data_IF_628976804877
#
_entry.id   IF_628976804877
#
_cell.length_a   1.000
_cell.length_b   1.000
_cell.length_c   1.000
_cell.angle_alpha   90.00
_cell.angle_beta   90.00
_cell.angle_gamma   90.00
#
_symmetry.space_group_name_H-M   'P 1'
#
loop_
_entity.id
_entity.type
_entity.pdbx_description
1 polymer ?
#
# COMPACT_ATOMS: atom_id res chain seq x y z
N UNK A 1 -4.60 25.16 -61.79
CA UNK A 1 -4.62 24.35 -63.04
C UNK A 1 -3.26 23.27 -61.86
N UNK A 2 -3.30 22.41 -61.03
CA UNK A 2 -1.80 21.58 -60.15
C UNK A 2 -1.05 22.17 -59.58
N UNK A 3 -1.37 22.48 -57.73
CA UNK A 3 -0.79 21.06 -57.04
C UNK A 3 0.55 21.01 -56.68
N UNK A 4 1.03 20.40 -55.41
CA UNK A 4 2.03 19.80 -55.09
C UNK A 4 3.12 20.79 -54.20
N UNK A 5 2.86 20.65 -53.07
CA UNK A 5 3.37 20.34 -51.61
C UNK A 5 4.87 19.94 -51.87
N UNK A 6 5.61 20.10 -50.44
CA UNK A 6 6.49 18.99 -50.45
C UNK A 6 6.88 19.67 -48.94
N UNK A 7 5.88 18.87 -47.98
CA UNK A 7 6.01 18.87 -46.08
C UNK A 7 7.36 18.30 -46.35
N UNK A 8 8.28 18.30 -46.00
CA UNK A 8 9.72 17.40 -45.48
C UNK A 8 9.24 16.22 -44.42
N UNK A 9 9.89 15.34 -44.99
CA UNK A 9 9.28 14.00 -44.25
C UNK A 9 10.11 14.06 -43.48
N UNK A 10 9.73 13.83 -41.87
CA UNK A 10 10.74 13.46 -40.92
C UNK A 10 10.09 11.91 -40.47
N UNK A 11 11.26 10.86 -40.71
CA UNK A 11 11.36 9.36 -40.61
C UNK A 11 10.60 9.46 -39.57
N UNK A 12 9.30 7.95 -39.59
CA UNK A 12 8.75 7.96 -38.54
C UNK A 12 10.06 6.94 -37.49
N UNK A 13 9.74 7.53 -35.94
CA UNK A 13 10.27 6.85 -35.12
C UNK A 13 9.43 5.34 -34.99
N UNK A 14 10.51 4.41 -35.07
CA UNK A 14 10.10 2.98 -35.07
C UNK A 14 10.03 2.69 -33.69
N UNK A 15 8.95 2.03 -33.96
CA UNK A 15 8.35 1.05 -32.92
C UNK A 15 9.04 0.39 -31.46
N UNK A 16 8.22 1.07 -30.45
CA UNK A 16 8.77 0.62 -29.05
C UNK A 16 7.49 -0.24 -28.39
N UNK A 17 7.65 -1.62 -28.66
CA UNK A 17 8.34 -2.67 -27.53
C UNK A 17 8.55 -4.04 -27.64
N UNK A 18 9.89 -4.74 -27.38
CA UNK A 18 8.92 -4.74 -25.62
C UNK A 18 10.55 -4.43 -24.71
N UNK A 19 10.05 -5.14 -23.29
CA UNK A 19 10.47 -4.93 -22.29
C UNK A 19 12.26 -5.62 -21.96
N UNK A 20 13.39 -4.91 -21.63
CA UNK A 20 14.68 -5.70 -21.49
C UNK A 20 15.15 -5.68 -22.67
N UNK A 21 16.38 -5.11 -22.81
CA UNK A 21 17.52 -5.55 -23.10
C UNK A 21 18.71 -5.28 -21.93
N UNK A 22 18.95 -6.49 -21.69
CA UNK A 22 20.31 -7.02 -20.98
C UNK A 22 21.35 -6.76 -22.05
N UNK A 23 22.58 -5.73 -21.56
CA UNK A 23 23.43 -6.27 -22.30
C UNK A 23 24.29 -6.17 -20.56
N UNK A 24 25.40 -7.01 -20.99
CA UNK A 24 25.69 -8.21 -19.74
C UNK A 24 27.80 -6.97 -19.90
N UNK A 25 27.43 -5.70 -19.24
CA UNK A 25 28.77 -5.75 -18.77
C UNK A 25 29.23 -6.42 -17.60
N UNK A 26 30.32 -6.78 -17.52
CA UNK A 26 31.26 -7.45 -16.53
C UNK A 26 30.47 -7.72 -14.87
N UNK A 27 29.43 -9.03 -15.04
CA UNK A 27 29.67 -9.73 -13.78
C UNK A 27 28.88 -9.00 -12.99
N UNK A 28 27.88 -7.51 -13.73
CA UNK A 28 26.95 -7.05 -12.89
C UNK A 28 25.82 -6.68 -13.44
N UNK A 29 24.42 -7.06 -13.20
CA UNK A 29 23.34 -6.89 -14.25
C UNK A 29 22.76 -5.73 -13.51
N UNK A 30 23.27 -4.69 -14.73
CA UNK A 30 22.90 -3.14 -14.74
C UNK A 30 21.48 -3.07 -14.46
N UNK A 31 20.57 -2.77 -13.46
CA UNK A 31 19.18 -2.19 -13.86
C UNK A 31 18.93 -0.87 -14.36
N UNK A 32 18.52 -1.28 -15.70
CA UNK A 32 18.07 0.48 -16.44
C UNK A 32 17.27 0.63 -15.80
N UNK A 33 16.41 1.79 -15.30
CA UNK A 33 15.16 2.19 -14.80
C UNK A 33 14.87 3.13 -16.37
N UNK A 34 13.38 3.10 -16.27
CA UNK A 34 13.08 3.80 -16.85
C UNK A 34 13.36 5.15 -17.13
N UNK A 35 13.19 6.11 -18.09
CA UNK A 35 13.21 7.72 -18.21
C UNK A 35 12.13 8.31 -17.38
N UNK A 36 12.23 8.73 -16.43
CA UNK A 36 10.92 9.72 -16.34
C UNK A 36 10.26 10.53 -17.16
N UNK A 37 8.61 10.50 -16.88
CA UNK A 37 8.70 11.58 -18.25
C UNK A 37 8.53 13.01 -17.66
N UNK A 38 8.61 14.04 -17.84
CA UNK A 38 7.65 15.45 -17.31
C UNK A 38 6.49 15.32 -17.95
N UNK A 39 5.94 16.67 -17.06
CA UNK A 39 4.15 16.71 -17.09
C UNK A 39 3.47 16.56 -18.40
N UNK A 40 4.70 17.64 -19.32
CA UNK A 40 4.33 17.38 -20.94
C UNK A 40 4.15 16.11 -21.59
N UNK A 41 5.01 15.67 -21.89
CA UNK A 41 5.47 14.18 -21.52
C UNK A 41 4.48 13.31 -21.57
N UNK A 42 3.92 13.25 -19.73
CA UNK A 42 3.06 12.59 -19.57
C UNK A 42 1.61 12.61 -19.96
N UNK A 43 1.18 13.76 -20.31
CA UNK A 43 -0.07 14.40 -21.08
C UNK A 43 -0.04 13.93 -22.57
N UNK A 44 1.25 13.67 -23.21
CA UNK A 44 0.99 13.61 -24.56
C UNK A 44 1.05 12.17 -24.53
N UNK A 45 1.86 11.78 -23.63
CA UNK A 45 1.97 10.03 -23.64
C UNK A 45 0.62 9.24 -23.48
N UNK A 46 -0.20 9.92 -22.54
CA UNK A 46 -1.65 9.86 -22.41
C UNK A 46 -2.71 9.50 -23.77
N UNK A 47 -2.05 11.07 -24.43
CA UNK A 47 -3.09 11.34 -25.52
C UNK A 47 -3.23 9.99 -26.47
N UNK A 48 -1.54 9.58 -26.99
CA UNK A 48 -0.92 9.41 -27.75
C UNK A 48 -1.13 7.35 -27.80
N UNK A 49 -1.22 7.26 -26.42
CA UNK A 49 -1.26 5.43 -25.98
C UNK A 49 -2.49 5.21 -25.29
N UNK A 50 -3.38 6.30 -24.93
CA UNK A 50 -4.64 5.85 -24.18
C UNK A 50 -5.99 6.27 -24.68
N UNK A 51 -5.60 7.05 -25.58
CA UNK A 51 -7.14 7.64 -26.58
C UNK A 51 -7.27 8.61 -25.10
N UNK A 52 -6.78 9.48 -24.41
CA UNK A 52 -6.94 10.29 -23.54
C UNK A 52 -7.38 11.57 -24.11
N UNK A 53 -8.67 12.27 -24.08
CA UNK A 53 -8.76 13.56 -24.42
C UNK A 53 -9.86 14.67 -23.31
N UNK A 54 -9.45 16.09 -23.79
CA UNK A 54 -9.52 16.39 -22.64
C UNK A 54 -10.65 17.98 -22.90
N UNK A 55 -11.86 17.03 -23.05
CA UNK A 55 -13.26 18.42 -23.47
C UNK A 55 -13.92 18.71 -22.25
N UNK A 56 -13.32 17.97 -21.13
CA UNK A 56 -14.44 18.71 -19.56
C UNK A 56 -13.43 19.08 -18.96
N UNK A 57 -12.22 18.84 -18.99
CA UNK A 57 -11.07 19.18 -18.11
C UNK A 57 -10.04 19.79 -19.45
N UNK A 58 -9.75 20.89 -19.42
CA UNK A 58 -8.26 21.62 -19.93
C UNK A 58 -7.62 21.03 -19.77
N UNK A 59 -6.50 21.05 -20.47
CA UNK A 59 -5.00 20.50 -20.79
C UNK A 59 -4.19 20.99 -19.61
N UNK A 60 -4.80 22.56 -19.11
CA UNK A 60 -3.79 23.22 -17.75
C UNK A 60 -4.19 22.65 -16.85
N UNK A 61 -5.42 22.27 -16.70
CA UNK A 61 -5.98 21.59 -15.25
C UNK A 61 -5.82 20.45 -14.78
N UNK A 62 -5.73 19.34 -15.87
CA UNK A 62 -5.04 18.36 -16.29
C UNK A 62 -3.65 18.60 -15.75
N UNK A 63 -2.60 18.79 -16.11
CA UNK A 63 -1.19 19.26 -15.99
C UNK A 63 -1.14 19.34 -14.41
N UNK A 64 -1.84 20.25 -13.97
CA UNK A 64 -1.91 20.78 -12.40
C UNK A 64 -2.66 19.93 -11.67
N UNK A 65 -3.51 19.18 -11.87
CA UNK A 65 -3.95 17.83 -11.10
C UNK A 65 -3.01 16.71 -11.29
N UNK A 66 -2.07 16.06 -12.46
CA UNK A 66 -1.62 15.37 -12.34
C UNK A 66 -0.15 15.73 -11.59
N UNK A 67 0.74 16.92 -11.54
CA UNK A 67 1.34 17.74 -10.60
C UNK A 67 1.35 17.46 -9.27
N UNK A 68 -0.11 17.80 -9.12
CA UNK A 68 -0.56 17.74 -7.54
C UNK A 68 -0.83 16.53 -6.43
N UNK A 69 -1.14 15.69 -7.67
CA UNK A 69 -1.69 14.23 -7.18
C UNK A 69 -0.89 13.15 -7.62
N UNK A 70 0.34 13.50 -8.54
CA UNK A 70 0.85 12.12 -9.18
C UNK A 70 0.03 11.42 -10.11
N UNK A 71 0.92 10.91 -11.15
CA UNK A 71 0.31 10.24 -12.01
C UNK A 71 0.06 8.93 -11.72
N UNK A 72 0.84 8.48 -10.42
CA UNK A 72 0.55 7.03 -10.14
C UNK A 72 -0.92 6.82 -9.26
N UNK A 73 -1.45 7.86 -8.78
CA UNK A 73 -2.97 8.03 -7.79
C UNK A 73 -3.60 8.68 -9.04
N UNK A 74 -3.50 9.35 -9.85
CA UNK A 74 -4.74 9.82 -10.75
C UNK A 74 -4.68 9.03 -12.36
N UNK A 75 -3.90 8.37 -12.62
CA UNK A 75 -4.33 7.68 -13.71
C UNK A 75 -3.99 6.18 -13.70
N UNK A 76 -3.20 5.57 -13.16
CA UNK A 76 -2.23 4.26 -13.28
C UNK A 76 -3.63 3.36 -12.31
N UNK A 77 -4.19 4.06 -10.98
CA UNK A 77 -5.06 3.10 -10.37
C UNK A 77 -6.26 2.37 -10.88
N UNK A 78 -6.43 3.41 -12.19
CA UNK A 78 -7.98 3.48 -12.86
C UNK A 78 -7.79 2.93 -13.99
N UNK A 79 -6.49 3.01 -14.60
CA UNK A 79 -6.35 2.98 -16.36
C UNK A 79 -7.43 1.46 -16.66
N UNK A 80 -7.42 0.48 -15.85
CA UNK A 80 -7.97 -1.09 -15.85
C UNK A 80 -10.04 -0.92 -16.58
N UNK A 81 -10.29 0.18 -15.67
CA UNK A 81 -11.66 0.75 -15.53
C UNK A 81 -12.29 1.06 -17.16
N UNK A 82 -11.07 1.63 -17.74
CA UNK A 82 -11.33 2.03 -19.51
C UNK A 82 -10.99 1.23 -20.59
N UNK A 83 -10.33 0.29 -19.55
CA UNK A 83 -9.34 -1.02 -20.76
C UNK A 83 -10.23 -1.82 -21.44
N UNK A 84 -10.86 -2.36 -22.64
CA UNK A 84 -11.01 -3.16 -23.23
C UNK A 84 -10.40 -4.23 -22.13
N UNK A 85 -12.29 -5.10 -21.71
CA UNK A 85 -12.23 -6.18 -21.16
C UNK A 85 -12.07 -7.99 -22.09
N UNK A 86 -12.16 -8.71 -21.66
CA UNK A 86 -12.11 -9.91 -22.57
C UNK A 86 -13.81 -10.58 -21.68
N UNK A 87 -14.58 -11.59 -22.49
CA UNK A 87 -15.66 -11.73 -21.87
C UNK A 87 -15.44 -11.83 -20.48
N UNK A 88 -14.81 -12.20 -19.49
CA UNK A 88 -14.48 -12.86 -17.98
C UNK A 88 -14.08 -11.36 -17.01
N UNK A 89 -14.29 -10.14 -17.96
CA UNK A 89 -13.78 -9.10 -17.63
C UNK A 89 -12.43 -8.30 -16.89
N UNK A 90 -11.59 -9.27 -17.93
CA UNK A 90 -9.97 -9.55 -17.26
C UNK A 90 -9.92 -8.35 -18.38
N UNK A 91 -8.74 -7.30 -18.38
CA UNK A 91 -8.55 -6.17 -19.30
C UNK A 91 -7.58 -6.73 -20.35
N UNK A 92 -7.84 -7.21 -21.44
CA UNK A 92 -7.18 -7.01 -23.30
C UNK A 92 -5.59 -6.32 -23.12
N UNK A 93 -4.73 -6.93 -23.22
CA UNK A 93 -3.30 -6.73 -23.57
C UNK A 93 -2.43 -6.88 -24.59
N UNK A 94 -2.47 -6.00 -25.51
CA UNK A 94 -1.41 -6.35 -26.75
C UNK A 94 -0.04 -5.39 -26.30
N UNK A 95 0.58 -6.56 -27.05
CA UNK A 95 2.83 -5.86 -26.42
C UNK A 95 2.52 -5.42 -24.80
N UNK A 96 1.41 -6.10 -24.10
CA UNK A 96 1.55 -5.50 -23.01
C UNK A 96 1.07 -4.26 -22.39
N UNK A 97 0.73 -3.25 -23.28
CA UNK A 97 -0.33 -2.19 -22.83
C UNK A 97 -1.81 -2.25 -23.21
N UNK A 98 -2.88 -1.56 -22.35
CA UNK A 98 -3.71 -2.45 -22.22
C UNK A 98 -4.81 -1.28 -23.63
N UNK A 99 -5.82 -2.27 -24.52
CA UNK A 99 -6.34 -1.37 -25.31
C UNK A 99 -7.44 -0.71 -25.07
N UNK A 100 -7.84 0.22 -25.75
CA UNK A 100 -9.00 1.19 -25.28
C UNK A 100 -10.08 0.98 -26.65
N UNK A 101 -11.03 0.95 -26.76
CA UNK A 101 -12.02 0.86 -27.81
C UNK A 101 -12.72 2.50 -27.98
N UNK A 102 -12.90 3.36 -27.25
CA UNK A 102 -12.96 4.53 -27.23
C UNK A 102 -12.41 5.67 -26.69
N UNK A 103 -12.30 6.94 -27.06
CA UNK A 103 -11.97 7.89 -26.38
C UNK A 103 -12.20 8.39 -24.79
N UNK A 104 -11.22 8.89 -24.02
CA UNK A 104 -11.72 8.44 -22.24
C UNK A 104 -11.06 10.10 -21.99
N UNK A 105 -12.31 10.98 -21.39
CA UNK A 105 -12.04 12.01 -20.59
C UNK A 105 -11.01 12.28 -19.66
N UNK A 106 -10.03 13.12 -19.80
CA UNK A 106 -9.58 13.28 -18.53
C UNK A 106 -9.90 13.29 -17.02
N UNK A 107 -11.14 14.44 -17.44
CA UNK A 107 -12.30 14.18 -16.33
C UNK A 107 -12.59 12.83 -15.59
N UNK A 108 -12.95 11.69 -16.44
CA UNK A 108 -13.36 10.05 -15.98
C UNK A 108 -12.09 9.77 -15.02
N UNK A 109 -11.20 9.78 -15.50
CA UNK A 109 -10.27 9.36 -14.54
C UNK A 109 -10.14 10.30 -12.91
N UNK A 110 -10.11 11.45 -12.84
CA UNK A 110 -9.81 12.62 -12.02
C UNK A 110 -11.37 12.26 -11.31
N UNK A 111 -12.74 12.03 -11.54
CA UNK A 111 -13.64 11.69 -10.72
C UNK A 111 -12.97 10.47 -10.30
N UNK A 112 -12.84 9.64 -10.27
CA UNK A 112 -12.52 7.88 -10.22
C UNK A 112 -11.33 8.40 -8.75
N UNK A 113 -10.70 8.97 -9.22
CA UNK A 113 -9.62 9.49 -8.11
C UNK A 113 -10.16 10.41 -6.61
N UNK A 114 -11.21 11.23 -7.25
CA UNK A 114 -12.10 11.99 -6.29
C UNK A 114 -12.94 10.90 -5.52
N UNK A 115 -13.21 10.37 -5.90
CA UNK A 115 -14.67 9.38 -5.75
C UNK A 115 -13.28 8.37 -4.24
N UNK A 116 -12.11 8.23 -4.86
CA UNK A 116 -11.62 7.20 -3.95
C UNK A 116 -11.18 8.12 -2.44
N UNK A 117 -10.96 9.45 -2.94
CA UNK A 117 -10.41 10.28 -2.02
C UNK A 117 -11.07 10.77 -1.19
N UNK A 118 -12.59 10.80 -1.59
CA UNK A 118 -13.34 11.15 -0.28
C UNK A 118 -14.08 10.17 0.88
N UNK A 119 -13.31 9.18 0.36
CA UNK A 119 -13.42 8.13 1.71
C UNK A 119 -12.39 8.17 2.83
N UNK A 120 -11.05 8.77 2.84
CA UNK A 120 -9.92 8.99 3.12
C UNK A 120 -10.27 9.43 4.20
N UNK A 121 -10.87 10.84 4.87
CA UNK A 121 -10.92 11.27 5.86
C UNK A 121 -11.51 9.95 7.02
N UNK A 122 -12.37 9.44 6.71
CA UNK A 122 -13.26 8.67 7.47
C UNK A 122 -12.35 7.52 7.83
N UNK A 123 -11.36 6.87 6.88
CA UNK A 123 -10.64 5.84 6.84
C UNK A 123 -9.42 6.13 7.77
N UNK A 124 -8.77 7.62 7.66
CA UNK A 124 -7.73 8.17 8.29
C UNK A 124 -8.14 7.89 9.76
N UNK A 125 -9.41 8.48 10.56
CA UNK A 125 -9.80 8.87 11.44
C UNK A 125 -10.30 7.52 12.29
N UNK A 126 -10.49 6.45 10.82
CA UNK A 126 -10.81 5.00 12.10
C UNK A 126 -9.43 4.16 12.49
N UNK A 127 -8.73 4.60 11.26
CA UNK A 127 -7.50 3.92 11.12
C UNK A 127 -6.85 4.41 12.78
N UNK A 128 -6.39 5.42 12.60
CA UNK A 128 -5.69 6.31 13.90
C UNK A 128 -6.45 6.27 15.32
N UNK A 129 -7.99 6.26 15.37
CA UNK A 129 -8.30 5.50 16.85
C UNK A 129 -8.22 4.47 16.86
N UNK A 130 -8.25 3.57 15.87
CA UNK A 130 -7.73 1.95 16.02
C UNK A 130 -6.21 2.12 16.81
N UNK A 131 -5.35 2.83 15.77
CA UNK A 131 -3.61 2.53 16.16
C UNK A 131 -3.45 2.68 17.64
N UNK A 132 -4.27 4.21 18.15
CA UNK A 132 -3.73 4.79 19.57
C UNK A 132 -4.43 4.07 20.65
N UNK A 133 -5.60 3.76 20.24
CA UNK A 133 -6.18 2.54 21.04
C UNK A 133 -5.37 1.26 21.20
N UNK A 134 -5.32 0.62 20.11
CA UNK A 134 -4.12 -0.44 20.20
C UNK A 134 -3.08 -0.28 20.42
N UNK A 135 -2.45 1.24 20.69
CA UNK A 135 -1.05 1.10 21.28
C UNK A 135 -1.15 1.59 22.62
N UNK A 136 -1.93 2.18 23.42
CA UNK A 136 -2.25 2.50 24.99
C UNK A 136 -2.73 1.33 25.14
N UNK A 137 -3.45 0.02 24.92
CA UNK A 137 -3.69 -1.15 25.60
C UNK A 137 -2.82 -2.10 25.61
N UNK A 138 -1.88 -1.90 24.62
CA UNK A 138 -1.25 -3.18 23.99
C UNK A 138 0.08 -2.27 25.40
N UNK A 139 0.63 -1.53 24.96
CA UNK A 139 1.54 -1.08 25.86
C UNK A 139 1.52 -1.23 27.35
N UNK A 140 0.34 -0.71 28.04
CA UNK A 140 -0.11 -0.52 29.58
C UNK A 140 0.22 -2.02 29.39
N UNK A 141 -0.65 -2.93 29.37
CA UNK A 141 -0.68 -4.59 29.38
C UNK A 141 0.50 -5.67 29.62
N UNK A 142 1.44 -4.87 28.74
CA UNK A 142 2.58 -5.22 28.78
C UNK A 142 3.78 -4.90 29.62
N UNK A 143 3.76 -3.83 29.91
CA UNK A 143 4.25 -3.43 31.03
C UNK A 143 4.20 -3.71 31.89
N UNK A 144 2.44 -3.75 32.54
CA UNK A 144 2.30 -4.29 33.84
C UNK A 144 2.51 -5.74 33.73
N UNK A 145 2.26 -6.80 32.48
CA UNK A 145 1.95 -8.10 32.88
C UNK A 145 3.82 -8.56 32.89
N UNK A 146 4.70 -8.21 32.26
CA UNK A 146 6.50 -8.40 32.06
C UNK A 146 7.09 -7.54 33.53
N UNK A 147 6.22 -6.64 34.44
CA UNK A 147 6.92 -5.80 35.33
C UNK A 147 8.03 -5.14 34.79
N UNK A 148 7.56 -4.63 34.05
CA UNK A 148 9.31 -3.64 32.96
C UNK A 148 9.46 -2.37 33.91
N UNK A 149 10.43 -2.49 34.98
CA UNK A 149 10.73 -1.69 35.96
C UNK A 149 12.40 -1.09 35.64
N UNK A 150 12.71 -1.99 34.90
CA UNK A 150 14.19 -2.01 34.82
C UNK A 150 14.99 -2.53 32.94
N UNK A 151 16.28 -2.48 32.87
CA UNK A 151 16.58 -2.91 31.37
C UNK A 151 16.84 -4.59 31.83
N UNK A 152 16.91 -5.44 32.89
CA UNK A 152 17.46 -6.74 33.11
C UNK A 152 15.83 -7.10 32.87
N UNK A 153 14.37 -6.56 32.91
CA UNK A 153 13.47 -7.64 33.12
C UNK A 153 12.65 -6.75 31.30
N UNK A 154 13.13 -5.72 30.83
CA UNK A 154 13.20 -5.81 29.78
C UNK A 154 14.18 -6.65 28.87
N UNK A 155 15.08 -6.72 29.53
CA UNK A 155 15.74 -7.87 28.25
C UNK A 155 15.29 -9.00 28.21
N UNK A 156 14.71 -9.65 29.40
CA UNK A 156 13.92 -10.93 29.69
C UNK A 156 12.80 -10.45 28.82
N UNK A 157 12.06 -10.04 28.51
CA UNK A 157 10.92 -9.49 28.04
C UNK A 157 11.56 -9.58 26.49
N UNK A 158 12.33 -9.27 25.91
CA UNK A 158 12.73 -9.02 24.51
C UNK A 158 13.59 -10.76 23.92
N UNK A 159 13.72 -11.16 25.06
CA UNK A 159 14.00 -13.19 25.26
C UNK A 159 12.56 -13.94 24.61
N UNK A 160 11.80 -12.91 25.68
CA UNK A 160 10.42 -14.18 25.63
C UNK A 160 9.94 -13.56 24.27
N UNK A 161 10.04 -12.73 23.36
CA UNK A 161 9.45 -12.09 22.31
C UNK A 161 10.42 -12.68 21.40
N UNK A 162 11.47 -12.83 21.36
CA UNK A 162 12.78 -13.75 20.25
C UNK A 162 12.10 -14.82 20.31
N UNK A 163 11.83 -15.73 21.74
CA UNK A 163 11.88 -17.30 22.18
C UNK A 163 10.16 -17.47 20.73
N UNK A 164 9.04 -16.75 21.11
CA UNK A 164 7.61 -16.62 21.23
C UNK A 164 7.84 -16.71 19.07
N UNK A 165 8.87 -15.82 18.78
CA UNK A 165 9.33 -15.77 17.09
C UNK A 165 9.09 -17.56 17.06
N UNK A 166 10.29 -17.90 16.94
CA UNK A 166 10.24 -18.69 16.28
C UNK A 166 8.75 -20.03 16.48
N UNK A 167 7.63 -20.37 17.18
CA UNK A 167 6.74 -21.11 16.88
C UNK A 167 5.50 -20.24 16.01
N UNK A 168 5.77 -19.10 15.45
CA UNK A 168 4.69 -18.64 15.25
C UNK A 168 4.41 -19.31 13.65
N UNK A 169 3.61 -19.55 12.93
CA UNK A 169 3.56 -20.20 11.53
C UNK A 169 3.86 -18.95 10.50
N UNK A 170 4.69 -18.17 10.61
CA UNK A 170 5.05 -17.46 9.63
C UNK A 170 6.01 -18.12 8.73
N UNK A 171 6.47 -17.76 7.46
CA UNK A 171 7.08 -17.86 6.63
C UNK A 171 8.72 -17.11 7.27
N UNK A 172 9.76 -17.88 6.73
CA UNK A 172 11.13 -17.56 7.48
C UNK A 172 11.26 -15.98 7.42
N UNK A 173 11.44 -15.52 6.05
CA UNK A 173 11.27 -14.08 5.98
C UNK A 173 10.71 -13.05 6.61
N UNK A 174 9.27 -13.69 7.48
CA UNK A 174 8.69 -12.43 7.83
C UNK A 174 9.13 -12.37 9.06
N UNK A 175 9.19 -13.50 9.77
CA UNK A 175 9.76 -14.26 10.85
C UNK A 175 11.65 -13.26 11.06
N UNK A 176 12.46 -13.38 10.18
CA UNK A 176 14.00 -12.41 10.23
C UNK A 176 13.29 -10.93 10.21
N UNK A 177 12.34 -10.72 9.52
CA UNK A 177 11.91 -9.29 9.77
C UNK A 177 11.52 -8.72 10.94
N UNK A 178 10.72 -9.47 11.35
CA UNK A 178 10.30 -9.33 12.97
C UNK A 178 11.17 -9.11 13.92
N UNK A 179 12.12 -10.56 13.97
CA UNK A 179 13.49 -10.61 14.65
C UNK A 179 14.35 -9.30 14.73
N UNK A 180 14.62 -9.15 13.03
CA UNK A 180 15.38 -7.45 13.32
C UNK A 180 14.54 -6.93 13.52
N UNK A 181 13.53 -6.39 13.87
CA UNK A 181 12.22 -5.34 14.78
C UNK A 181 12.61 -5.29 16.35
N UNK A 182 12.51 -6.59 16.26
CA UNK A 182 12.76 -6.82 18.00
C UNK A 182 13.91 -6.54 18.37
N UNK A 183 15.00 -6.70 18.01
CA UNK A 183 16.54 -6.80 17.99
C UNK A 183 16.87 -4.90 18.26
N UNK A 184 16.41 -4.24 17.80
CA UNK A 184 16.19 -3.01 17.69
C UNK A 184 15.54 -2.56 19.05
N UNK A 185 15.07 -3.20 19.85
CA UNK A 185 14.18 -2.32 21.03
C UNK A 185 14.71 -2.05 21.63
N UNK A 186 15.69 -3.04 22.32
CA UNK A 186 17.16 -2.30 23.16
C UNK A 186 17.70 -1.25 23.11
N UNK A 187 18.10 -0.74 22.13
CA UNK A 187 19.27 0.38 21.49
C UNK A 187 18.09 1.31 21.66
N UNK A 188 16.52 1.47 21.22
CA UNK A 188 15.40 2.42 21.61
C UNK A 188 15.36 2.97 22.88
N UNK A 189 14.65 1.42 23.86
CA UNK A 189 14.85 1.86 25.04
C UNK A 189 16.25 2.61 25.77
N UNK A 190 16.69 2.61 25.46
CA UNK A 190 18.43 2.86 26.01
C UNK A 190 18.41 4.44 25.67
N UNK A 191 17.61 4.36 24.70
CA UNK A 191 17.50 6.00 24.02
C UNK A 191 16.40 6.76 24.59
N UNK A 192 15.44 6.38 25.34
CA UNK A 192 14.75 6.94 26.19
C UNK A 192 14.59 6.86 27.55
N UNK A 193 15.34 5.81 27.85
CA UNK A 193 15.27 5.58 29.49
C UNK A 193 13.76 5.49 29.89
N UNK A 194 13.03 5.52 29.28
CA UNK A 194 11.35 4.61 29.95
C UNK A 194 10.39 4.12 28.46
N UNK A 195 10.09 2.97 29.05
CA UNK A 195 9.39 1.54 28.53
C UNK A 195 7.89 2.69 28.28
N UNK A 196 7.46 3.57 28.60
CA UNK A 196 6.58 4.41 27.74
C UNK A 196 6.12 4.88 27.07
N UNK A 197 7.54 5.60 26.94
CA UNK A 197 8.14 6.28 25.43
C UNK A 197 8.18 5.88 24.72
N UNK A 198 9.29 4.27 24.94
CA UNK A 198 9.81 3.24 23.88
C UNK A 198 8.38 2.90 23.30
N UNK A 199 7.37 2.13 24.00
CA UNK A 199 5.94 1.70 23.47
C UNK A 199 5.35 3.04 22.19
N UNK A 200 5.39 3.63 23.07
CA UNK A 200 5.03 5.01 22.24
C UNK A 200 5.52 5.36 20.86
N UNK A 201 6.27 5.26 19.95
CA UNK A 201 7.74 5.13 19.30
C UNK A 201 7.26 4.29 18.21
N UNK A 202 6.88 2.90 18.76
CA UNK A 202 6.76 2.16 18.11
C UNK A 202 5.83 2.29 17.15
N UNK A 203 6.11 1.44 15.66
CA UNK A 203 4.84 1.73 14.34
C UNK A 203 4.17 0.98 14.82
N UNK A 204 3.10 0.61 14.32
CA UNK A 204 1.82 -0.23 14.25
C UNK A 204 2.30 -1.65 13.36
N UNK A 205 3.09 -1.98 13.21
CA UNK A 205 4.00 -3.06 12.46
C UNK A 205 4.45 -3.46 13.57
N UNK A 206 5.80 -2.99 14.57
CA UNK A 206 6.16 -3.46 15.47
C UNK A 206 4.99 -3.79 16.93
N UNK A 207 4.17 -2.77 17.14
CA UNK A 207 3.15 -3.09 17.52
C UNK A 207 2.22 -4.69 17.99
N UNK A 208 1.61 -4.79 16.41
CA UNK A 208 1.52 -5.96 15.87
C UNK A 208 2.45 -6.85 15.68
N UNK A 209 4.02 -7.15 16.16
CA UNK A 209 4.85 -7.87 16.56
C UNK A 209 4.71 -8.03 17.83
N UNK A 210 4.66 -7.89 18.09
CA UNK A 210 4.42 -7.44 20.03
C UNK A 210 3.72 -8.22 20.69
N UNK A 211 1.93 -7.90 19.83
CA UNK A 211 0.83 -8.41 20.29
C UNK A 211 0.76 -10.16 19.70
N UNK A 212 2.01 -10.43 18.81
CA UNK A 212 1.75 -11.71 18.30
C UNK A 212 2.95 -12.56 19.26
N UNK A 213 3.75 -11.79 19.76
CA UNK A 213 4.76 -13.03 20.28
C UNK A 213 4.92 -12.50 21.81
N UNK A 214 3.87 -12.37 22.41
CA UNK A 214 3.31 -11.95 24.00
C UNK A 214 2.50 -13.43 23.73
N UNK A 215 2.64 -13.71 25.41
CA UNK A 215 1.74 -14.50 25.99
C UNK A 215 0.10 -14.60 25.53
N UNK A 216 -0.70 -16.18 25.20
CA UNK A 216 -1.76 -16.01 24.84
C UNK A 216 -2.69 -15.77 25.64
N UNK A 217 -2.63 -15.69 26.98
CA UNK A 217 -3.60 -15.11 28.12
C UNK A 217 -3.52 -13.41 27.69
N UNK A 218 -1.99 -13.03 27.75
CA UNK A 218 -2.02 -11.29 27.46
C UNK A 218 -2.73 -10.82 26.53
N UNK A 219 -2.84 -11.83 25.25
CA UNK A 219 -2.87 -11.59 23.83
C UNK A 219 -4.60 -11.36 23.89
N UNK A 220 -5.06 -12.21 24.47
CA UNK A 220 -6.36 -12.58 24.45
C UNK A 220 -7.50 -11.36 25.44
N UNK A 221 -6.54 -11.06 26.57
CA UNK A 221 -6.70 -9.67 27.45
C UNK A 221 -6.81 -8.86 26.77
N UNK A 222 -5.67 -8.34 25.88
CA UNK A 222 -5.32 -7.00 25.50
C UNK A 222 -7.20 -7.01 23.97
N UNK A 223 -6.82 -8.25 23.56
CA UNK A 223 -8.27 -8.31 22.44
C UNK A 223 -9.26 -7.67 23.04
N UNK A 224 -9.51 -8.33 24.00
CA UNK A 224 -10.95 -8.00 25.05
C UNK A 224 -10.96 -7.16 25.31
N UNK A 225 -9.88 -6.08 25.64
CA UNK A 225 -9.88 -4.76 26.13
C UNK A 225 -10.23 -3.97 25.06
N UNK A 226 -9.64 -4.30 23.74
CA UNK A 226 -10.22 -3.59 22.50
C UNK A 226 -11.40 -3.95 22.08
N UNK A 227 -11.88 -5.07 22.02
CA UNK A 227 -13.39 -5.17 21.84
C UNK A 227 -14.55 -4.66 22.85
N UNK A 228 -14.26 -4.51 24.05
CA UNK A 228 -15.06 -3.76 25.27
C UNK A 228 -14.59 -2.34 24.86
N UNK A 229 -13.89 -1.63 24.50
CA UNK A 229 -13.41 -0.39 23.84
C UNK A 229 -14.16 -0.11 22.80
N UNK A 230 -14.82 -0.84 21.52
CA UNK A 230 -14.88 -0.71 20.71
C UNK A 230 -13.92 -0.01 19.73
N UNK A 231 -12.72 -0.56 20.00
CA UNK A 231 -11.50 -0.61 19.33
C UNK A 231 -10.84 -1.68 18.51
N UNK A 232 -11.61 -2.32 18.08
CA UNK A 232 -11.46 -3.46 17.14
C UNK A 232 -11.82 -3.77 15.84
N UNK A 233 -11.67 -2.37 15.09
CA UNK A 233 -12.51 -2.43 13.89
C UNK A 233 -13.36 -2.86 13.47
N UNK A 234 -14.80 -3.55 14.61
CA UNK A 234 -15.63 -4.45 14.57
C UNK A 234 -14.92 -6.06 14.63
N UNK A 235 -14.24 -6.47 14.50
CA UNK A 235 -13.82 -7.69 14.45
C UNK A 235 -13.68 -8.38 16.32
N UNK A 236 -14.58 -9.19 16.26
CA UNK A 236 -14.91 -10.00 17.92
C UNK A 236 -14.09 -11.31 17.53
N UNK A 237 -14.04 -11.70 16.84
CA UNK A 237 -13.00 -13.35 17.11
C UNK A 237 -11.27 -13.06 16.78
N UNK A 238 -10.55 -13.09 17.59
CA UNK A 238 -9.06 -13.18 18.11
C UNK A 238 -8.16 -13.41 16.43
N UNK A 239 -8.73 -14.77 16.17
CA UNK A 239 -8.12 -15.54 15.37
C UNK A 239 -8.15 -14.74 13.82
N UNK A 240 -9.60 -14.31 13.26
CA UNK A 240 -10.14 -13.46 12.82
C UNK A 240 -9.04 -11.91 12.72
N UNK A 241 -9.55 -11.46 14.03
CA UNK A 241 -8.61 -10.05 13.93
C UNK A 241 -6.75 -10.11 13.68
N UNK A 242 -6.28 -10.82 14.69
CA UNK A 242 -4.81 -11.09 14.03
C UNK A 242 -4.84 -11.73 12.19
N UNK A 243 -5.58 -11.64 11.57
CA UNK A 243 -5.35 -12.40 10.47
C UNK A 243 -5.36 -11.35 9.18
N UNK A 244 -6.21 -10.30 10.06
CA UNK A 244 -5.97 -8.79 9.18
C UNK A 244 -5.20 -7.61 9.98
N UNK A 245 -4.63 -7.88 10.91
CA UNK A 245 -3.89 -6.78 10.75
C UNK A 245 -2.76 -6.57 9.84
N UNK A 246 -2.22 -7.28 9.04
CA UNK A 246 -1.47 -7.11 8.50
C UNK A 246 -2.00 -6.45 6.87
N UNK A 247 -3.26 -6.74 6.62
CA UNK A 247 -3.70 -5.74 5.94
C UNK A 247 -4.36 -4.39 6.18
N UNK A 248 -4.44 -4.23 7.54
CA UNK A 248 -4.75 -3.38 8.37
C UNK A 248 -3.98 -2.29 8.20
N UNK A 249 -2.18 -2.68 8.36
CA UNK A 249 -1.22 -1.81 8.48
C UNK A 249 -0.90 -1.19 7.14
N UNK A 250 -1.28 -2.56 6.09
CA UNK A 250 -0.70 -2.02 4.44
C UNK A 250 -2.28 -0.49 4.16
N UNK A 251 -3.64 -0.80 4.58
CA UNK A 251 -4.63 0.18 4.52
C UNK A 251 -4.03 1.67 4.86
N UNK A 252 -3.59 1.48 6.28
CA UNK A 252 -3.38 2.65 7.07
C UNK A 252 -2.05 3.56 6.02
N UNK A 253 -0.43 2.66 6.24
CA UNK A 253 0.04 3.26 5.19
C UNK A 253 -0.20 4.25 3.78
N UNK A 254 -0.95 3.17 3.25
CA UNK A 254 -1.35 3.75 1.97
C UNK A 254 -2.66 5.18 2.12
N UNK A 255 -3.05 5.26 3.44
CA UNK A 255 -4.52 5.97 3.15
C UNK A 255 -3.29 7.78 4.04
N UNK A 256 -2.36 7.02 4.91
CA UNK A 256 -1.33 8.27 5.38
C UNK A 256 -0.34 8.50 4.70
N UNK A 257 -0.51 8.19 3.62
CA UNK A 257 0.54 8.45 2.62
C UNK A 257 -0.18 9.33 1.39
N UNK A 258 -1.27 9.00 1.10
CA UNK A 258 -1.63 9.86 0.01
C UNK A 258 -2.03 8.97 -1.30
N UNK A 259 -1.57 7.50 -0.79
CA UNK A 259 -1.32 6.29 -2.10
C UNK A 259 -2.77 5.84 -2.49
N UNK A 260 -2.78 5.31 -3.61
CA UNK A 260 -3.96 5.18 -4.30
C UNK A 260 -4.39 3.44 -3.30
N UNK A 261 -5.89 3.28 -2.90
CA UNK A 261 -6.44 2.17 -2.30
C UNK A 261 -6.63 0.99 -3.51
N UNK A 262 -7.28 1.56 -4.66
CA UNK A 262 -7.29 0.64 -5.83
C UNK A 262 -6.09 0.13 -6.13
N UNK A 263 -4.69 0.77 -6.16
CA UNK A 263 -3.16 0.01 -6.64
C UNK A 263 -3.13 -1.13 -5.00
N UNK A 264 -3.82 -0.43 -4.39
CA UNK A 264 -3.53 -1.87 -2.83
C UNK A 264 -4.30 -3.21 -3.36
N UNK A 265 -5.27 -2.25 -3.47
CA UNK A 265 -6.24 -3.94 -3.57
C UNK A 265 -5.65 -4.40 -4.50
N UNK A 266 -5.30 -3.81 -6.03
CA UNK A 266 -5.25 -4.60 -7.36
C UNK A 266 -3.86 -5.22 -7.88
N UNK A 267 -2.56 -4.45 -6.21
CA UNK A 267 -1.29 -4.64 -6.20
C UNK A 267 -0.54 -5.64 -7.03
N UNK A 268 -0.24 -5.53 -7.77
CA UNK A 268 1.04 -5.54 -8.77
C UNK A 268 2.54 -6.62 -8.40
N UNK A 269 3.07 -7.19 -8.36
CA UNK A 269 4.11 -7.76 -7.51
C UNK A 269 4.80 -7.24 -9.21
N UNK A 270 5.80 -6.47 -9.08
CA UNK A 270 6.67 -5.85 -10.47
C UNK A 270 7.75 -6.64 -10.37
N UNK A 271 7.91 -7.97 -9.75
CA UNK A 271 8.64 -9.22 -9.95
C UNK A 271 7.93 -10.13 -10.67
N UNK A 272 6.84 -10.50 -10.58
CA UNK A 272 5.76 -10.99 -11.03
C UNK A 272 5.08 -10.89 -12.15
N UNK A 273 4.68 -10.00 -12.29
CA UNK A 273 3.76 -9.14 -13.06
C UNK A 273 2.47 -9.13 -13.28
N UNK A 274 2.12 -9.98 -11.94
CA UNK A 274 0.72 -10.63 -11.66
C UNK A 274 -0.23 -9.43 -10.70
N UNK A 275 -1.53 -9.72 -10.89
CA UNK A 275 -2.54 -9.02 -10.33
C UNK A 275 -2.75 -9.80 -8.70
N UNK A 276 -3.36 -9.13 -8.21
CA UNK A 276 -4.02 -9.51 -6.52
C UNK A 276 -4.59 -10.71 -6.72
N UNK A 277 -4.77 -11.85 -6.26
CA UNK A 277 -5.95 -13.17 -6.84
C UNK A 277 -7.57 -12.55 -6.37
N UNK A 278 -8.40 -12.85 -6.82
CA UNK A 278 -9.64 -12.27 -6.91
C UNK A 278 -10.50 -12.44 -5.30
N UNK A 279 -9.96 -13.60 -4.66
CA UNK A 279 -9.82 -13.59 -3.04
C UNK A 279 -9.08 -12.64 -2.44
N UNK A 280 -8.40 -12.34 -2.45
CA UNK A 280 -7.20 -11.11 -1.76
C UNK A 280 -7.85 -10.34 -2.38
N UNK A 281 -7.74 -9.52 -3.49
CA UNK A 281 -8.68 -8.47 -3.50
C UNK A 281 -10.04 -8.28 -3.04
N UNK A 282 -10.88 -9.01 -2.74
CA UNK A 282 -12.02 -9.02 -1.92
C UNK A 282 -11.86 -9.13 -0.63
N UNK A 283 -10.69 -9.74 0.15
CA UNK A 283 -10.37 -9.36 1.54
C UNK A 283 -9.95 -8.00 1.52
N UNK A 284 -9.37 -7.26 0.84
CA UNK A 284 -8.61 -5.75 1.18
C UNK A 284 -10.23 -4.80 0.74
N UNK A 285 -10.89 -5.25 0.25
CA UNK A 285 -12.16 -4.17 -0.09
C UNK A 285 -13.04 -4.95 1.23
N UNK A 286 -13.25 -5.70 1.43
CA UNK A 286 -14.07 -6.16 3.01
C UNK A 286 -13.40 -5.20 4.33
N UNK A 287 -11.73 -5.86 4.57
CA UNK A 287 -11.46 -4.52 5.38
C UNK A 287 -11.70 -2.96 5.36
N UNK A 288 -11.56 -2.49 4.17
CA UNK A 288 -11.64 -1.28 3.32
C UNK A 288 -13.14 -0.82 4.46
N UNK A 289 -14.31 -1.74 3.49
CA UNK A 289 -15.60 -1.27 3.95
C UNK A 289 -16.00 -1.28 5.26
N UNK A 290 -14.93 -2.15 6.21
CA UNK A 290 -15.48 -2.73 7.66
C UNK A 290 -14.87 -1.74 8.52
N UNK A 291 -13.52 -0.81 7.87
CA UNK A 291 -12.96 0.10 8.18
C UNK A 291 -13.54 1.41 8.46
N UNK A 292 -14.46 1.30 7.26
CA UNK A 292 -15.53 2.77 6.94
C UNK A 292 -16.68 2.95 7.34
N UNK A 293 -16.86 1.83 8.46
CA UNK A 293 -18.34 1.64 8.57
C UNK A 293 -18.05 1.57 10.04
N UNK A 294 -16.58 2.20 10.71
CA UNK A 294 -16.89 1.84 11.82
C UNK A 294 -16.54 3.00 12.53
N UNK A 295 -17.49 3.79 13.14
CA UNK A 295 -17.98 4.66 14.13
C UNK A 295 -17.67 4.57 15.79
#
# INVERSE_FOLDING_TARGET
MKEKSMIEYVPALKALPPWKESSMEEGKKVITFKKPLSIDEQIQYLHDTKRVVYNEMSVLLAKENIYRFNYINVITPFKHLFAKTDETGVPIKENGKHVYERDVDFNEYFQQFKQEREKYPLLYKSLLMFEESFNAILSYEVIHFYDISDFNKFSSFINTLLSSLHQLPYKQTAKDHMANSIQKFSNELAKYNSPYIFFDRLTLSELVTVFRCIDNDLQLKIFNSLVNQRCSIGYYDLETFDSVLPIIIQIRNYVCHGNSLEVLCMYYSIKDKMFRSRSDRRRYRNVIKRILKYE
#
